data_IF_100113244864
#
_entry.id   IF_100113244864
#
_cell.length_a   1.000
_cell.length_b   1.000
_cell.length_c   1.000
_cell.angle_alpha   90.00
_cell.angle_beta   90.00
_cell.angle_gamma   90.00
#
_symmetry.space_group_name_H-M   'P 1'
#
loop_
_entity.id
_entity.type
_entity.pdbx_description
1 polymer ?
#
# COMPACT_ATOMS: atom_id res chain seq x y z
N UNK A 1 -6.73 17.10 23.79
CA UNK A 1 -7.57 16.61 22.24
C UNK A 1 -6.98 15.12 22.43
N UNK A 2 -5.63 14.85 22.45
CA UNK A 2 -5.53 13.57 21.88
C UNK A 2 -6.35 12.58 22.26
N UNK A 3 -6.30 12.37 24.24
CA UNK A 3 -6.91 11.71 24.88
C UNK A 3 -8.42 11.65 25.02
N UNK A 4 -9.38 12.59 24.40
CA UNK A 4 -10.50 12.68 24.55
C UNK A 4 -10.96 11.86 23.37
N UNK A 5 -10.09 11.73 22.14
CA UNK A 5 -10.42 11.07 21.05
C UNK A 5 -10.15 9.58 21.09
N UNK A 6 -9.47 8.93 22.07
CA UNK A 6 -8.58 8.01 22.23
C UNK A 6 -10.12 6.79 23.33
N UNK A 7 -10.91 7.69 23.93
CA UNK A 7 -11.76 7.38 24.83
C UNK A 7 -13.28 7.33 24.46
N UNK A 8 -13.46 7.92 23.34
CA UNK A 8 -14.35 8.27 22.36
C UNK A 8 -14.53 7.19 21.36
N UNK A 9 -13.87 6.57 20.87
CA UNK A 9 -13.51 5.58 19.38
C UNK A 9 -13.85 4.33 20.31
N UNK A 10 -14.69 3.39 20.11
CA UNK A 10 -14.70 2.06 20.21
C UNK A 10 -13.58 1.28 19.71
N UNK A 11 -12.51 0.68 20.09
CA UNK A 11 -11.40 0.29 19.77
C UNK A 11 -11.42 -1.48 20.29
N UNK A 12 -11.25 -2.02 18.94
CA UNK A 12 -10.87 -3.74 18.65
C UNK A 12 -9.57 -4.25 18.08
N UNK A 13 -9.50 -5.18 18.87
CA UNK A 13 -8.23 -5.57 18.12
C UNK A 13 -8.76 -7.55 17.56
N UNK A 14 -8.40 -8.01 16.15
CA UNK A 14 -8.04 -9.21 15.73
C UNK A 14 -6.96 -9.34 15.47
N UNK A 15 -7.01 -10.92 15.87
CA UNK A 15 -5.58 -11.31 16.25
C UNK A 15 -5.87 -12.26 14.78
N UNK A 16 -4.84 -12.17 13.86
CA UNK A 16 -5.29 -13.21 12.75
C UNK A 16 -3.61 -12.98 12.02
N UNK A 17 -3.72 -14.13 11.18
CA UNK A 17 -2.12 -14.68 10.52
C UNK A 17 -2.54 -13.62 9.59
N UNK A 18 -0.78 -12.91 9.08
CA UNK A 18 -0.64 -11.75 7.93
C UNK A 18 -1.65 -12.52 6.62
N UNK A 19 -1.38 -13.81 6.23
CA UNK A 19 -1.99 -14.34 4.90
C UNK A 19 -3.84 -13.89 5.08
N UNK A 20 -3.95 -14.46 6.33
CA UNK A 20 -5.40 -13.95 6.33
C UNK A 20 -6.39 -12.30 6.60
N UNK A 21 -5.85 -11.63 6.79
CA UNK A 21 -5.65 -10.11 6.91
C UNK A 21 -6.73 -9.84 5.89
N UNK A 22 -6.33 -10.16 5.14
CA UNK A 22 -7.58 -9.49 4.05
C UNK A 22 -8.64 -9.62 3.59
N UNK A 23 -9.23 -11.21 4.45
CA UNK A 23 -10.19 -11.77 4.55
C UNK A 23 -10.95 -10.97 5.83
N UNK A 24 -10.33 -11.02 6.74
CA UNK A 24 -10.53 -10.26 7.96
C UNK A 24 -10.91 -9.25 7.95
N UNK A 25 -10.61 -7.87 6.61
CA UNK A 25 -10.73 -7.33 6.74
C UNK A 25 -12.25 -7.04 5.89
N UNK A 26 -12.41 -7.75 5.27
CA UNK A 26 -13.43 -8.20 4.28
C UNK A 26 -14.80 -8.14 4.72
N UNK A 27 -14.49 -9.51 5.73
CA UNK A 27 -15.77 -10.15 6.79
C UNK A 27 -16.26 -8.78 7.21
N UNK A 28 -14.90 -7.65 8.08
CA UNK A 28 -15.47 -6.86 8.80
C UNK A 28 -15.78 -5.73 8.18
N UNK A 29 -15.78 -5.41 6.70
CA UNK A 29 -16.33 -4.25 6.67
C UNK A 29 -17.62 -4.74 5.24
N UNK A 30 -18.24 -5.88 5.76
CA UNK A 30 -19.29 -6.11 5.52
C UNK A 30 -20.62 -6.07 6.73
N UNK A 31 -19.95 -5.78 7.68
CA UNK A 31 -20.89 -6.12 9.22
C UNK A 31 -21.72 -4.30 8.58
N UNK A 32 -23.07 -4.25 9.26
CA UNK A 32 -24.21 -3.04 8.72
C UNK A 32 -23.80 -1.78 9.17
N UNK A 33 -22.72 -2.12 10.15
CA UNK A 33 -22.53 -0.93 10.95
C UNK A 33 -21.11 -0.08 9.94
N UNK A 34 -20.83 -0.53 9.28
CA UNK A 34 -19.64 -0.21 8.19
C UNK A 34 -20.40 0.74 7.44
N UNK A 35 -20.68 1.73 7.00
CA UNK A 35 -21.44 2.22 6.50
C UNK A 35 -19.69 3.90 5.50
N UNK A 36 -18.90 3.50 5.91
CA UNK A 36 -17.96 4.60 5.20
C UNK A 36 -16.59 4.27 6.47
N UNK A 37 -15.31 3.74 5.44
CA UNK A 37 -14.33 3.43 6.09
C UNK A 37 -12.93 4.14 5.99
N UNK A 38 -12.06 3.75 6.62
CA UNK A 38 -10.36 4.38 6.33
C UNK A 38 -9.96 2.79 6.30
N UNK A 39 -8.91 2.27 5.60
CA UNK A 39 -8.21 1.37 5.80
C UNK A 39 -6.41 1.72 5.77
N UNK A 40 -5.65 1.81 6.87
CA UNK A 40 -4.37 2.21 7.44
C UNK A 40 -3.35 0.99 6.42
N UNK A 41 -2.64 1.07 5.78
CA UNK A 41 -1.22 0.16 5.65
C UNK A 41 -0.20 1.18 5.59
N UNK A 42 0.87 0.43 5.88
CA UNK A 42 2.45 0.94 6.35
C UNK A 42 2.86 1.41 5.28
N UNK A 43 2.86 1.07 3.84
CA UNK A 43 3.28 1.29 3.00
C UNK A 43 2.27 1.40 1.22
N UNK A 44 3.16 2.19 0.58
CA UNK A 44 2.36 2.13 -0.79
C UNK A 44 2.10 1.02 -1.79
N UNK A 45 2.57 -0.09 -1.73
CA UNK A 45 2.78 -0.58 -2.10
C UNK A 45 1.12 -1.66 -1.41
N UNK A 46 1.39 -1.74 -0.10
CA UNK A 46 0.44 -2.34 0.59
C UNK A 46 -0.82 -1.70 0.61
N UNK A 47 -1.03 -0.55 0.26
CA UNK A 47 -2.00 0.43 -0.05
C UNK A 47 -2.92 0.12 -1.03
N UNK A 48 -2.07 0.18 -2.57
CA UNK A 48 -2.23 -0.55 -4.16
C UNK A 48 -3.05 -1.84 -3.76
N UNK A 49 -2.11 -2.88 -3.42
CA UNK A 49 -2.48 -4.25 -2.91
C UNK A 49 -3.50 -4.12 -2.56
N UNK A 50 -3.88 -3.70 -0.80
CA UNK A 50 -5.28 -3.91 -0.59
C UNK A 50 -6.60 -3.29 -1.18
N UNK A 51 -6.15 -2.10 -2.10
CA UNK A 51 -7.06 -1.55 -2.73
C UNK A 51 -7.63 -2.42 -3.85
N UNK A 52 -6.95 -2.90 -4.44
CA UNK A 52 -7.26 -3.80 -5.70
C UNK A 52 -8.09 -4.69 -5.57
N UNK A 53 -7.35 -5.49 -3.95
CA UNK A 53 -8.10 -6.87 -4.01
C UNK A 53 -9.93 -6.44 -3.19
N UNK A 54 -9.75 -5.29 -2.83
CA UNK A 54 -11.31 -4.70 -1.91
C UNK A 54 -12.20 -4.64 -3.54
N UNK A 55 -11.61 -3.90 -4.25
CA UNK A 55 -12.24 -3.48 -5.77
C UNK A 55 -12.16 -5.36 -6.28
N UNK A 56 -11.60 -6.03 -6.39
CA UNK A 56 -11.91 -7.14 -7.26
C UNK A 56 -12.72 -8.11 -6.09
N UNK A 57 -13.55 -8.01 -5.10
CA UNK A 57 -14.17 -8.36 -4.03
C UNK A 57 -15.33 -7.57 -4.01
N UNK A 58 -15.63 -6.82 -5.17
CA UNK A 58 -16.67 -6.01 -5.43
C UNK A 58 -16.83 -4.75 -4.32
N UNK A 59 -16.17 -4.84 -3.60
CA UNK A 59 -16.15 -3.52 -2.63
C UNK A 59 -15.31 -2.26 -3.41
N UNK A 60 -15.98 -0.93 -3.68
CA UNK A 60 -15.82 0.58 -4.08
C UNK A 60 -15.07 0.91 -3.23
N UNK A 61 -13.64 0.68 -3.36
CA UNK A 61 -12.99 1.27 -2.59
C UNK A 61 -11.63 1.91 -3.79
N UNK A 62 -11.30 3.45 -3.07
CA UNK A 62 -10.14 4.17 -3.90
C UNK A 62 -8.84 4.09 -2.84
N UNK A 63 -7.73 3.79 -3.68
CA UNK A 63 -6.18 3.86 -2.77
C UNK A 63 -5.56 5.13 -2.67
N UNK A 64 -4.77 5.86 -1.77
CA UNK A 64 -4.14 6.89 -1.84
C UNK A 64 -3.10 7.11 -1.06
N UNK A 65 -1.78 7.28 -1.44
CA UNK A 65 -0.15 7.34 -1.45
C UNK A 65 0.62 8.03 -1.76
N UNK A 66 1.61 8.66 -1.48
CA UNK A 66 2.78 8.81 -1.96
C UNK A 66 3.24 9.17 -3.16
N UNK A 67 2.92 7.96 -3.94
CA UNK A 67 3.15 7.86 -5.41
C UNK A 67 1.91 8.20 -6.36
N UNK A 68 0.98 7.94 -6.38
CA UNK A 68 -0.05 8.62 -6.83
C UNK A 68 -0.06 10.60 -7.12
N UNK A 69 -0.16 10.68 -8.55
CA UNK A 69 -0.29 12.18 -8.65
C UNK A 69 -1.36 12.95 -7.87
N UNK A 70 -1.22 14.08 -8.08
CA UNK A 70 -1.90 15.04 -6.96
C UNK A 70 -3.58 15.17 -7.89
N UNK A 71 -3.79 14.91 -9.34
CA UNK A 71 -5.14 14.73 -9.52
C UNK A 71 -5.84 13.72 -8.99
N UNK A 72 -4.82 12.10 -8.86
CA UNK A 72 -5.37 11.11 -8.96
C UNK A 72 -5.62 11.13 -7.53
N UNK A 73 -4.94 11.54 -6.87
CA UNK A 73 -5.54 11.82 -5.17
C UNK A 73 -6.64 12.65 -5.22
N UNK A 74 -6.88 14.04 -5.60
CA UNK A 74 -8.13 14.78 -5.33
C UNK A 74 -9.06 13.51 -6.01
N UNK A 75 -9.67 13.33 -7.27
CA UNK A 75 -10.57 12.36 -7.61
C UNK A 75 -11.05 10.62 -6.83
N UNK A 76 -9.99 10.33 -6.08
CA UNK A 76 -10.07 9.41 -5.31
C UNK A 76 -10.14 9.79 -3.82
N UNK A 77 -10.56 11.23 -3.10
CA UNK A 77 -11.01 11.75 -1.96
C UNK A 77 -12.64 12.30 -2.90
N UNK A 78 -12.62 12.74 -3.91
CA UNK A 78 -13.74 12.75 -4.18
C UNK A 78 -14.72 12.27 -4.51
N UNK A 79 -14.35 10.98 -5.07
CA UNK A 79 -14.86 9.43 -5.27
C UNK A 79 -15.74 9.20 -3.96
N UNK A 80 -14.62 9.26 -2.35
CA UNK A 80 -14.90 8.89 -1.51
C UNK A 80 -15.81 9.87 -0.79
N UNK A 81 -16.11 11.31 -1.15
CA UNK A 81 -16.50 12.32 -0.83
C UNK A 81 -18.40 11.69 -1.11
N UNK A 82 -18.37 11.85 -2.09
CA UNK A 82 -19.72 11.52 -2.71
C UNK A 82 -19.99 9.61 -2.71
N UNK A 83 -19.46 9.53 -1.59
CA UNK A 83 -19.95 8.14 -1.60
C UNK A 83 -20.09 7.00 -2.93
N UNK A 84 -18.51 7.80 -4.12
CA UNK A 84 -19.16 6.62 -5.27
C UNK A 84 -18.48 5.22 -4.30
N UNK A 85 -16.79 5.46 -3.73
CA UNK A 85 -15.90 4.70 -3.05
C UNK A 85 -16.55 5.04 -1.74
N UNK A 86 -16.69 3.96 -0.60
CA UNK A 86 -17.10 4.12 0.49
C UNK A 86 -15.70 3.26 1.21
N UNK A 87 -14.76 2.86 0.83
CA UNK A 87 -13.26 2.60 1.72
C UNK A 87 -12.53 3.25 1.01
N UNK A 88 -11.63 3.93 2.30
CA UNK A 88 -10.51 4.74 1.31
C UNK A 88 -9.21 4.00 1.70
N UNK A 89 -8.23 3.61 1.51
CA UNK A 89 -7.00 2.26 1.74
C UNK A 89 -5.96 3.69 1.06
N UNK A 90 -5.28 4.08 2.81
CA UNK A 90 -4.24 5.09 2.92
C UNK A 90 -3.17 4.66 3.41
N UNK A 91 -1.67 5.58 3.45
CA UNK A 91 -0.75 5.78 4.33
C UNK A 91 -0.69 6.69 4.71
N UNK A 92 0.07 6.38 5.96
CA UNK A 92 -0.59 7.64 7.17
C UNK A 92 0.00 9.11 6.69
N UNK A 93 1.15 9.16 5.46
CA UNK A 93 1.61 10.18 5.09
C UNK A 93 0.68 11.46 4.11
N UNK A 94 -0.13 9.74 3.27
CA UNK A 94 -1.75 10.89 2.37
C UNK A 94 -2.62 11.02 3.45
N UNK A 95 -2.84 10.44 4.30
CA UNK A 95 -3.96 10.65 4.72
C UNK A 95 -3.43 11.95 6.16
N UNK A 96 -2.62 12.43 5.83
CA UNK A 96 -2.07 13.58 6.75
C UNK A 96 -2.78 14.69 5.61
N UNK A 97 -3.46 15.48 6.57
CA UNK A 97 -3.94 16.79 6.20
C UNK A 97 -5.11 17.21 5.14
N UNK A 98 -5.73 15.61 5.48
CA UNK A 98 -6.90 15.29 4.22
C UNK A 98 -8.11 15.56 5.51
N UNK A 99 -9.04 16.24 5.47
CA UNK A 99 -10.39 17.01 6.27
C UNK A 99 -11.58 15.17 5.58
N UNK A 100 -11.41 14.72 6.17
CA UNK A 100 -12.63 13.49 5.71
C UNK A 100 -13.60 14.00 7.19
N UNK A 101 -14.98 13.72 7.02
CA UNK A 101 -15.88 13.56 7.98
C UNK A 101 -16.68 12.05 7.35
N UNK A 102 -17.70 12.08 8.11
CA UNK A 102 -18.54 10.68 7.89
C UNK A 102 -18.13 9.48 8.17
N UNK A 103 -16.54 9.32 8.79
CA UNK A 103 -15.87 7.95 8.93
C UNK A 103 -16.63 7.34 9.72
N UNK A 104 -17.48 5.66 9.81
CA UNK A 104 -17.70 5.17 11.09
C UNK A 104 -16.59 4.60 11.30
N UNK A 105 -16.18 3.72 10.72
CA UNK A 105 -14.86 2.60 10.62
C UNK A 105 -13.38 3.23 10.73
N UNK A 106 -12.35 3.22 11.50
CA UNK A 106 -10.61 2.86 10.84
C UNK A 106 -10.81 1.91 11.34
N UNK A 107 -9.90 1.11 9.79
CA UNK A 107 -9.02 -0.14 10.02
C UNK A 107 -7.49 -0.04 10.39
N UNK A 108 -6.89 -0.61 10.99
CA UNK A 108 -5.68 -0.37 10.79
C UNK A 108 -5.34 -2.08 10.31
N UNK A 109 -4.77 -1.54 9.16
CA UNK A 109 -4.75 -2.86 8.31
C UNK A 109 -3.47 -4.09 8.89
N UNK A 110 -2.76 -2.81 9.07
CA UNK A 110 -1.22 -3.06 9.46
C UNK A 110 -0.75 -2.22 10.94
N UNK A 111 -0.47 -2.10 11.62
CA UNK A 111 -0.49 -1.37 12.86
C UNK A 111 0.73 -0.35 12.43
N UNK A 112 1.11 1.12 13.07
CA UNK A 112 2.37 2.20 12.46
C UNK A 112 3.41 1.48 13.53
N UNK A 113 4.61 1.85 12.71
CA UNK A 113 6.19 1.73 13.33
C UNK A 113 5.80 2.64 14.64
N UNK A 114 5.27 4.32 14.60
CA UNK A 114 5.24 4.69 16.08
C UNK A 114 3.73 4.44 16.40
N UNK A 115 3.79 4.47 17.49
CA UNK A 115 2.59 4.35 17.99
C UNK A 115 1.60 5.40 18.47
N UNK A 116 2.19 6.81 18.22
CA UNK A 116 1.52 8.29 18.17
C UNK A 116 0.77 8.06 16.76
N UNK A 117 1.32 7.64 15.49
CA UNK A 117 0.33 7.38 14.18
C UNK A 117 -0.78 6.57 14.53
N UNK A 118 -0.87 5.70 15.19
CA UNK A 118 -2.62 4.71 15.73
C UNK A 118 -3.09 5.45 16.22
N UNK A 119 -3.09 6.83 16.84
CA UNK A 119 -4.22 8.09 17.78
C UNK A 119 -4.46 8.83 16.62
N UNK A 120 -3.60 9.04 15.57
CA UNK A 120 -3.74 9.99 14.82
C UNK A 120 -4.45 9.09 13.84
N UNK A 121 -4.60 8.08 13.61
CA UNK A 121 -5.79 7.11 12.81
C UNK A 121 -6.88 7.10 12.85
N UNK A 122 -6.96 6.72 14.72
CA UNK A 122 -8.38 6.59 14.81
C UNK A 122 -8.84 7.48 15.00
N UNK A 123 -8.38 8.67 15.10
CA UNK A 123 -9.47 10.48 14.94
C UNK A 123 -9.58 10.93 14.04
N UNK A 124 -9.87 9.67 12.66
CA UNK A 124 -10.46 10.30 12.34
C UNK A 124 -11.80 9.45 11.43
N UNK A 125 -12.05 8.95 12.53
CA UNK A 125 -13.88 8.19 13.08
C UNK A 125 -13.83 8.95 14.74
N UNK A 126 -15.29 9.08 14.91
CA UNK A 126 -15.78 9.67 16.14
C UNK A 126 -15.58 10.97 16.58
N UNK A 127 -15.89 11.97 14.79
CA UNK A 127 -15.93 13.20 14.76
C UNK A 127 -17.15 13.87 15.44
N UNK A 128 -17.58 15.01 15.84
CA UNK A 128 -18.20 15.81 15.75
C UNK A 128 -20.07 15.31 16.69
N UNK A 129 -19.29 14.24 17.34
CA UNK A 129 -20.25 13.88 18.58
C UNK A 129 -20.89 12.34 18.13
N UNK A 130 -20.30 11.62 16.77
CA UNK A 130 -20.97 10.73 16.18
C UNK A 130 -19.77 9.61 16.88
N UNK A 131 -20.65 8.30 17.02
CA UNK A 131 -20.19 7.18 17.44
C UNK A 131 -19.04 6.88 16.47
N UNK A 132 -17.70 6.40 16.56
CA UNK A 132 -16.85 5.87 15.89
C UNK A 132 -15.88 4.39 16.71
N UNK A 133 -15.71 3.81 15.24
CA UNK A 133 -15.53 2.50 15.85
C UNK A 133 -14.25 2.00 15.08
N UNK A 134 -12.54 1.44 15.74
CA UNK A 134 -11.31 1.35 15.17
C UNK A 134 -11.24 -0.10 15.31
N UNK A 135 -10.75 -0.80 14.30
CA UNK A 135 -10.20 -2.02 14.34
C UNK A 135 -8.63 -2.35 14.20
N UNK A 136 -7.91 -2.94 14.75
CA UNK A 136 -6.73 -3.67 14.68
C UNK A 136 -6.18 -4.84 14.11
N UNK A 137 -6.19 -4.92 12.64
CA UNK A 137 -5.38 -6.41 12.56
C UNK A 137 -4.21 -6.78 12.66
N UNK A 138 -4.02 -7.81 13.62
CA UNK A 138 -2.42 -7.68 14.08
C UNK A 138 -2.43 -9.19 14.11
N UNK A 139 -0.97 -9.28 13.19
CA UNK A 139 -0.24 -10.59 12.89
C UNK A 139 0.93 -10.64 14.04
N UNK A 140 1.04 -11.91 14.22
CA UNK A 140 2.52 -12.00 15.10
C UNK A 140 3.06 -11.48 15.32
N UNK A 141 3.78 -11.09 14.03
CA UNK A 141 5.07 -9.95 14.34
C UNK A 141 4.69 -8.67 14.74
N UNK A 142 3.42 -8.30 14.73
CA UNK A 142 2.85 -7.02 15.07
C UNK A 142 2.68 -6.81 16.29
N UNK A 143 2.60 -7.37 17.03
CA UNK A 143 2.59 -8.18 18.62
C UNK A 143 3.09 -7.24 19.70
N UNK A 144 4.26 -6.53 19.54
CA UNK A 144 5.25 -5.87 19.90
C UNK A 144 4.79 -4.31 20.03
N UNK A 145 4.41 -4.13 18.43
CA UNK A 145 3.65 -2.80 18.06
C UNK A 145 2.43 -2.77 18.64
N UNK A 146 1.62 -3.54 18.66
CA UNK A 146 0.26 -3.37 19.60
C UNK A 146 0.75 -3.07 21.14
N UNK A 147 1.54 -3.91 21.95
CA UNK A 147 1.70 -3.71 23.44
C UNK A 147 2.44 -1.88 23.32
N UNK A 148 3.20 -1.58 22.59
CA UNK A 148 3.25 0.18 22.49
C UNK A 148 2.24 1.01 22.31
N UNK A 149 1.29 0.77 21.60
CA UNK A 149 0.39 1.08 20.90
C UNK A 149 -0.30 1.26 22.56
N UNK A 150 -0.65 0.08 22.76
CA UNK A 150 -1.30 -0.03 24.48
C UNK A 150 -0.82 0.35 25.43
N UNK A 151 0.53 1.08 25.59
CA UNK A 151 1.61 1.68 26.68
C UNK A 151 0.96 2.99 25.96
N UNK A 152 0.90 3.46 25.53
CA UNK A 152 1.08 4.94 24.86
C UNK A 152 -0.33 5.32 25.19
N UNK A 153 -1.94 4.68 24.73
CA UNK A 153 -2.62 5.12 25.17
C UNK A 153 -3.30 4.67 26.70
N UNK A 154 -2.47 3.67 27.35
CA UNK A 154 -2.72 3.48 28.88
C UNK A 154 -3.84 2.67 28.76
N UNK A 155 -4.10 1.76 27.94
CA UNK A 155 -5.12 0.84 27.80
C UNK A 155 -5.19 0.01 26.95
N UNK A 156 -5.78 -1.59 27.84
CA UNK A 156 -5.53 -2.94 27.35
C UNK A 156 -7.02 -2.92 26.01
N UNK A 157 -6.35 -3.27 24.82
CA UNK A 157 -7.41 -3.16 23.70
C UNK A 157 -8.40 -4.65 23.59
N UNK A 158 -9.36 -4.26 23.76
CA UNK A 158 -10.50 -5.75 23.68
C UNK A 158 -10.15 -6.64 22.49
N UNK A 159 -9.81 -7.64 22.27
CA UNK A 159 -9.81 -8.69 21.50
C UNK A 159 -10.80 -9.62 20.98
N UNK A 160 -10.85 -9.30 19.64
CA UNK A 160 -12.46 -9.99 19.62
C UNK A 160 -11.84 -11.32 18.23
N UNK A 161 -12.54 -12.11 18.73
CA UNK A 161 -12.21 -13.73 17.71
C UNK A 161 -13.61 -13.47 16.84
N UNK A 162 -12.53 -13.39 14.99
CA UNK A 162 -13.12 -13.75 14.07
C UNK A 162 -13.51 -15.12 13.68
N UNK A 163 -14.82 -15.60 13.16
CA UNK A 163 -14.83 -16.75 12.51
C UNK A 163 -14.60 -16.58 10.84
N UNK A 164 -13.52 -16.68 11.06
CA UNK A 164 -13.13 -16.94 9.14
C UNK A 164 -13.36 -18.21 8.71
N UNK A 165 -14.59 -18.27 7.54
CA UNK A 165 -14.23 -19.35 6.76
C UNK A 165 -13.00 -19.97 6.66
N UNK A 166 -12.65 -21.49 6.25
CA UNK A 166 -11.67 -22.13 5.81
C UNK A 166 -11.53 -21.20 4.82
N UNK A 167 -9.74 -21.94 4.57
CA UNK A 167 -9.71 -21.04 2.64
C UNK A 167 -9.92 -22.65 2.12
N UNK A 168 -10.89 -22.30 0.89
CA UNK A 168 -11.02 -22.65 0.21
C UNK A 168 -9.22 -23.25 -0.43
N UNK A 169 -9.13 -24.84 0.16
CA UNK A 169 -7.55 -25.00 -0.76
C UNK A 169 -7.83 -25.29 -2.24
N UNK A 170 -7.60 -24.30 -2.68
CA UNK A 170 -7.72 -24.57 -4.38
C UNK A 170 -6.52 -25.61 -4.48
N UNK A 171 -6.76 -26.87 -5.12
CA UNK A 171 -6.13 -28.22 -5.53
C UNK A 171 -5.01 -27.12 -6.13
N UNK A 172 -3.80 -27.27 -4.90
CA UNK A 172 -2.51 -27.17 -5.60
C UNK A 172 -2.14 -28.18 -6.41
N UNK A 173 -1.80 -27.90 -8.03
CA UNK A 173 -1.43 -28.84 -9.12
C UNK A 173 -0.17 -29.16 -8.05
N UNK A 174 -0.17 -30.43 -7.96
CA UNK A 174 0.89 -31.60 -7.29
C UNK A 174 0.98 -32.07 -9.20
N UNK A 175 2.34 -31.36 -9.39
CA UNK A 175 3.08 -31.58 -10.43
C UNK A 175 4.06 -32.30 -9.93
N UNK A 176 3.14 -33.63 -10.57
CA UNK A 176 4.08 -34.76 -10.04
C UNK A 176 4.92 -35.35 -11.56
N UNK A 177 6.31 -34.51 -11.15
CA UNK A 177 7.50 -34.88 -12.31
C UNK A 177 8.58 -35.97 -10.64
N UNK A 178 7.65 -36.76 -10.97
CA UNK A 178 8.70 -38.08 -10.50
C UNK A 178 8.69 -39.16 -11.82
N UNK A 179 9.18 -38.82 -12.85
CA UNK A 179 9.64 -40.69 -13.62
C UNK A 179 11.22 -40.91 -13.35
N UNK A 180 10.79 -42.01 -12.90
CA UNK A 180 12.20 -42.57 -12.34
C UNK A 180 13.23 -43.08 -13.67
N UNK A 181 13.96 -42.25 -14.12
CA UNK A 181 14.61 -42.43 -14.80
C UNK A 181 15.43 -44.37 -15.04
N UNK A 182 15.23 -45.09 -15.61
CA UNK A 182 15.98 -45.90 -15.51
C UNK A 182 17.77 -45.88 -16.18
N UNK A 183 18.53 -46.02 -15.08
CA UNK A 183 19.70 -46.55 -16.25
C UNK A 183 19.88 -47.89 -16.36
N UNK A 184 20.11 -47.53 -18.04
CA UNK A 184 20.74 -48.57 -18.69
C UNK A 184 22.04 -48.19 -19.20
N UNK A 185 22.72 -48.72 -18.18
CA UNK A 185 24.31 -48.98 -18.72
C UNK A 185 24.88 -49.48 -20.06
N UNK A 186 25.72 -49.17 -20.83
CA UNK A 186 25.99 -49.51 -22.37
C UNK A 186 27.13 -48.70 -22.90
N UNK A 187 28.11 -49.19 -22.87
CA UNK A 187 29.16 -49.26 -23.01
C UNK A 187 29.81 -48.43 -24.51
N UNK A 188 31.12 -47.77 -24.16
CA UNK A 188 32.43 -47.81 -25.68
C UNK A 188 32.01 -46.88 -26.98
N UNK A 189 33.05 -46.16 -26.48
CA UNK A 189 34.46 -46.50 -27.30
C UNK A 189 34.37 -45.31 -28.40
N UNK A 190 35.23 -44.29 -28.44
CA UNK A 190 36.17 -43.95 -30.29
C UNK A 190 36.03 -42.67 -30.68
N UNK A 191 37.08 -42.01 -29.87
CA UNK A 191 38.41 -41.01 -30.63
C UNK A 191 38.07 -40.79 -32.39
N UNK A 192 38.65 -39.51 -32.11
CA UNK A 192 39.11 -38.66 -33.78
C UNK A 192 38.92 -37.27 -33.14
N UNK A 193 39.93 -36.38 -32.47
CA UNK A 193 40.78 -35.83 -33.48
C UNK A 193 40.84 -35.05 -34.69
N UNK A 194 41.16 -33.50 -34.17
CA UNK A 194 41.77 -32.56 -35.44
C UNK A 194 40.42 -31.26 -35.58
N UNK A 195 40.78 -29.96 -35.66
CA UNK A 195 42.06 -29.49 -35.52
C UNK A 195 41.99 -28.02 -35.83
N UNK A 196 42.56 -27.34 -35.23
CA UNK A 196 43.47 -26.24 -35.80
C UNK A 196 42.40 -24.96 -36.44
N UNK A 197 42.92 -23.74 -36.12
CA UNK A 197 43.53 -22.99 -36.43
C UNK A 197 42.54 -21.69 -36.97
N UNK A 198 42.90 -20.67 -35.73
CA UNK A 198 43.46 -19.48 -36.53
C UNK A 198 43.05 -18.69 -37.46
N UNK A 199 42.71 -16.90 -36.60
CA UNK A 199 43.40 -15.81 -37.04
C UNK A 199 42.70 -14.53 -37.41
N UNK A 200 42.88 -13.93 -36.56
CA UNK A 200 43.38 -12.13 -36.71
C UNK A 200 42.52 -11.80 -37.61
N UNK A 201 42.12 -10.44 -37.35
CA UNK A 201 42.85 -9.38 -37.09
C UNK A 201 42.24 -8.34 -37.55
N UNK A 202 42.30 -6.85 -36.53
CA UNK A 202 42.49 -5.32 -36.86
C UNK A 202 42.03 -4.76 -37.70
N UNK A 203 41.60 -3.46 -36.97
CA UNK A 203 41.04 -2.41 -38.04
C UNK A 203 40.15 -1.24 -37.29
N UNK A 204 41.06 -0.76 -36.27
CA UNK A 204 41.20 0.45 -36.25
C UNK A 204 40.69 1.69 -37.35
N UNK A 205 40.17 2.76 -36.13
CA UNK A 205 40.82 4.36 -36.86
C UNK A 205 38.96 4.81 -36.69
N UNK A 206 39.25 5.90 -35.78
CA UNK A 206 39.61 7.08 -36.03
C UNK A 206 38.80 8.41 -36.66
N UNK A 207 38.49 9.22 -35.69
CA UNK A 207 38.47 10.55 -36.33
C UNK A 207 37.31 11.21 -36.62
N UNK A 208 36.61 12.07 -36.40
CA UNK A 208 37.12 13.21 -36.02
C UNK A 208 35.91 13.96 -35.51
N UNK A 209 36.00 15.13 -34.45
CA UNK A 209 35.48 16.36 -34.33
C UNK A 209 34.63 16.64 -35.68
N UNK A 210 33.65 18.19 -35.24
CA UNK A 210 33.70 19.36 -35.35
C UNK A 210 32.75 19.93 -34.45
N UNK A 211 33.35 20.99 -33.97
CA UNK A 211 32.67 22.38 -33.33
C UNK A 211 31.74 23.30 -34.25
N UNK A 212 31.04 23.98 -33.74
CA UNK A 212 30.28 25.62 -34.56
C UNK A 212 29.27 25.90 -33.51
N UNK A 213 29.59 26.48 -32.26
CA UNK A 213 30.01 27.80 -32.02
C UNK A 213 28.90 28.62 -32.73
N UNK A 214 28.26 29.37 -32.06
CA UNK A 214 27.82 30.85 -32.36
C UNK A 214 26.19 30.73 -32.11
N UNK A 215 25.00 31.52 -31.17
CA UNK A 215 25.78 32.83 -30.74
C UNK A 215 24.35 33.90 -30.49
N UNK A 216 24.64 34.30 -29.23
CA UNK A 216 24.27 35.79 -28.81
C UNK A 216 22.82 36.38 -29.30
N UNK A 217 21.83 36.77 -28.79
CA UNK A 217 21.25 38.00 -29.24
C UNK A 217 20.23 38.53 -27.74
N UNK A 218 21.18 39.15 -27.33
CA UNK A 218 19.75 40.34 -25.92
C UNK A 218 19.00 40.90 -26.73
N UNK A 219 18.28 41.03 -26.34
CA UNK A 219 17.33 42.64 -26.13
C UNK A 219 16.67 42.82 -25.15
N UNK A 220 17.17 43.87 -24.02
CA UNK A 220 16.11 44.46 -23.44
C UNK A 220 14.99 45.17 -23.77
N UNK A 221 13.74 45.58 -22.43
CA UNK A 221 13.47 46.48 -22.77
C UNK A 221 12.12 46.96 -22.32
N UNK A 222 12.36 47.92 -21.04
CA UNK A 222 12.15 48.41 -19.90
C UNK A 222 10.76 48.62 -20.93
N UNK A 223 9.49 49.32 -19.48
CA UNK A 223 9.00 50.15 -18.98
C UNK A 223 7.98 49.94 -17.92
N UNK A 224 7.97 50.23 -17.27
CA UNK A 224 6.96 50.93 -16.12
C UNK A 224 6.35 52.25 -16.54
N UNK A 225 5.85 52.90 -16.25
CA UNK A 225 4.56 52.79 -15.11
C UNK A 225 3.11 53.54 -15.16
N UNK A 226 2.72 53.66 -13.88
CA UNK A 226 1.71 54.61 -13.34
C UNK A 226 0.47 54.50 -13.25
N UNK A 227 -0.53 54.13 -12.32
CA UNK A 227 -0.98 54.85 -11.18
C UNK A 227 -2.39 55.02 -11.82
N UNK A 228 -3.09 54.75 -10.84
CA UNK A 228 -4.25 55.34 -9.60
C UNK A 228 -5.72 55.80 -10.31
N UNK A 229 -6.25 55.45 -9.17
CA UNK A 229 -7.87 55.96 -8.64
C UNK A 229 -8.96 55.67 -9.45
N UNK A 230 -10.25 55.10 -8.41
CA UNK A 230 -11.14 55.84 -8.31
C UNK A 230 -11.66 54.66 -7.05
#
# INVERSE_FOLDING_TARGET
>A
PKQVTVRETEQRVVHVANADKQRALELLLHQPEVTRAIVFTRTKHGANKVGKKLVNAGINAEAIHGNKSQNARQRALENFSNGDAWVLVATDIAARGIDISGVSHVFNFELPHEPESYVHRIGRTGRAGAAGAAWALVDPEEVKRLRAVERLIRMKLPTVDLDLPAREVGEAQISAEGSPTQRTNGGSNTNRRRGNAQQSARGNSAGNSAQSQGGNRRRRGRSRPVAASA
#
